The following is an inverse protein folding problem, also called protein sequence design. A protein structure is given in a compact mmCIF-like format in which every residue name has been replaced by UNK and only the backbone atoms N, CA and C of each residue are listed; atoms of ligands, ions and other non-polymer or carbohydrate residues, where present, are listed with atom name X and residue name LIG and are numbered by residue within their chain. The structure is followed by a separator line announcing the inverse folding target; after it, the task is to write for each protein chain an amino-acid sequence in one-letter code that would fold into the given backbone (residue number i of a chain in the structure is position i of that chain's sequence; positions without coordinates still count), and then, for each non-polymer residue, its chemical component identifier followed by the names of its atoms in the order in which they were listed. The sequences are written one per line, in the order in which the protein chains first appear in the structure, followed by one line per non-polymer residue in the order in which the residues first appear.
data_IF_201350798475
#
_entry.id   IF_201350798475
#
_cell.length_a   1.000
_cell.length_b   1.000
_cell.length_c   1.000
_cell.angle_alpha   90.00
_cell.angle_beta   90.00
_cell.angle_gamma   90.00
#
_symmetry.space_group_name_H-M   'P 1'
#
loop_
_entity.id
_entity.type
_entity.pdbx_description
1 polymer ?
#
# COMPACT_ATOMS: atom_id res chain seq x y z
N UNK A 1 -27.60 6.40 18.92
CA UNK A 1 -28.02 7.60 17.46
C UNK A 1 -28.00 6.25 16.20
N UNK A 2 -29.43 6.68 16.20
CA UNK A 2 -30.63 5.95 14.77
C UNK A 2 -29.68 7.11 13.68
N UNK A 3 -29.44 5.87 12.63
CA UNK A 3 -28.79 6.89 11.66
C UNK A 3 -30.05 7.14 10.14
N UNK A 4 -30.27 7.89 10.25
CA UNK A 4 -31.52 7.76 8.88
C UNK A 4 -30.97 8.58 7.50
N UNK A 5 -31.70 7.75 6.54
CA UNK A 5 -31.28 8.17 5.13
C UNK A 5 -31.53 9.44 5.40
N UNK A 6 -29.78 10.28 4.96
CA UNK A 6 -29.69 11.43 4.37
C UNK A 6 -30.52 12.38 3.32
N UNK A 7 -31.10 11.11 2.29
CA UNK A 7 -32.39 11.26 1.26
C UNK A 7 -33.44 11.44 1.37
N UNK A 8 -34.25 10.69 2.35
CA UNK A 8 -35.84 10.89 2.37
C UNK A 8 -35.87 10.51 4.05
N UNK A 9 -35.01 10.71 4.79
CA UNK A 9 -35.15 10.91 6.16
C UNK A 9 -35.56 9.59 6.85
N UNK A 10 -36.00 8.36 6.32
CA UNK A 10 -36.40 6.85 6.70
C UNK A 10 -35.48 6.42 7.79
N UNK A 11 -35.71 5.93 8.82
CA UNK A 11 -34.93 5.04 10.05
C UNK A 11 -35.34 3.86 9.07
N UNK A 12 -35.09 3.07 7.79
CA UNK A 12 -34.94 2.09 7.00
C UNK A 12 -33.43 1.72 6.51
N UNK A 13 -32.39 1.93 7.35
CA UNK A 13 -30.73 2.03 6.30
C UNK A 13 -30.21 0.08 6.78
N UNK A 14 -30.07 -0.27 6.12
CA UNK A 14 -29.78 -1.76 6.56
C UNK A 14 -28.33 -1.92 5.76
N UNK A 15 -26.96 -2.65 6.06
CA UNK A 15 -25.72 -2.68 6.31
C UNK A 15 -25.78 -3.51 5.36
N UNK A 16 -25.07 -3.99 4.12
CA UNK A 16 -25.21 -4.47 3.09
C UNK A 16 -23.51 -4.60 2.53
N UNK A 17 -23.53 -5.84 2.07
CA UNK A 17 -21.89 -6.01 1.46
C UNK A 17 -21.85 -5.37 -0.38
N UNK A 18 -20.94 -5.41 -1.30
CA UNK A 18 -20.71 -4.72 -2.50
C UNK A 18 -19.28 -5.05 -2.79
N UNK A 19 -18.95 -4.98 -3.57
CA UNK A 19 -17.70 -5.19 -4.59
C UNK A 19 -17.98 -3.80 -4.98
N UNK A 20 -16.71 -2.67 -4.31
CA UNK A 20 -16.06 -1.86 -4.89
C UNK A 20 -15.12 -1.51 -6.02
N UNK A 21 -15.04 -0.97 -7.22
CA UNK A 21 -14.28 -1.24 -8.04
C UNK A 21 -13.17 0.30 -7.92
N UNK A 22 -12.10 -0.38 -7.73
CA UNK A 22 -10.87 0.82 -7.35
C UNK A 22 -9.84 0.69 -8.39
N UNK A 23 -9.61 2.22 -9.08
CA UNK A 23 -8.12 2.30 -10.07
C UNK A 23 -6.97 2.13 -9.56
N UNK A 24 -6.32 0.69 -9.68
CA UNK A 24 -4.77 0.51 -9.64
C UNK A 24 -4.04 0.86 -10.71
N UNK A 25 -3.46 2.26 -10.78
CA UNK A 25 -2.68 2.14 -12.84
C UNK A 25 -3.78 2.05 -13.68
N UNK A 26 -3.90 1.11 -14.56
CA UNK A 26 -4.51 1.06 -15.67
C UNK A 26 -5.58 -0.07 -15.89
N UNK A 27 -5.22 -0.90 -14.09
CA UNK A 27 -6.18 -1.75 -13.69
C UNK A 27 -7.64 -1.24 -12.72
N UNK A 28 -8.50 -1.86 -13.31
CA UNK A 28 -9.56 -1.98 -11.91
C UNK A 28 -9.65 -3.46 -11.46
N UNK A 29 -9.08 -3.19 -9.98
CA UNK A 29 -9.06 -3.84 -8.72
C UNK A 29 -10.40 -4.24 -7.81
N UNK A 30 -11.05 -5.37 -8.15
CA UNK A 30 -12.28 -5.11 -7.79
C UNK A 30 -12.33 -6.19 -6.22
N UNK A 31 -12.52 -5.07 -5.05
CA UNK A 31 -12.47 -4.82 -4.29
C UNK A 31 -13.84 -5.92 -3.40
N UNK A 32 -14.23 -7.17 -3.39
CA UNK A 32 -15.30 -7.77 -2.77
C UNK A 32 -15.38 -7.53 -0.92
N UNK A 33 -16.36 -7.47 -0.40
CA UNK A 33 -16.82 -7.27 1.06
C UNK A 33 -16.84 -6.32 1.67
N UNK A 34 -16.97 -4.92 0.74
CA UNK A 34 -16.99 -3.48 1.24
C UNK A 34 -18.38 -3.27 1.84
N UNK A 35 -18.62 -2.55 2.99
CA UNK A 35 -19.97 -2.10 3.49
C UNK A 35 -20.68 -1.24 2.70
N UNK A 36 -21.78 -1.01 2.87
CA UNK A 36 -22.14 0.42 2.73
C UNK A 36 -23.77 -0.11 3.35
N UNK A 37 -24.97 1.10 3.66
CA UNK A 37 -25.68 1.42 4.04
C UNK A 37 -26.97 0.87 2.85
N UNK A 38 -27.90 0.11 2.56
CA UNK A 38 -29.61 0.90 1.75
C UNK A 38 -30.39 1.11 2.63
N UNK A 39 -31.24 2.39 2.08
CA UNK A 39 -32.03 2.74 2.48
C UNK A 39 -33.08 1.72 2.22
N UNK A 40 -33.95 1.03 2.59
CA UNK A 40 -35.19 -0.37 2.10
C UNK A 40 -36.42 0.59 1.92
N UNK A 41 -36.59 2.18 1.92
CA UNK A 41 -37.54 3.42 1.57
C UNK A 41 -37.05 3.81 -0.03
N UNK A 42 -35.90 4.36 0.18
CA UNK A 42 -35.65 4.82 -1.46
C UNK A 42 -34.51 3.96 -2.24
N UNK A 43 -34.09 3.47 -1.70
CA UNK A 43 -32.98 2.71 -2.50
C UNK A 43 -31.32 3.01 -1.84
N UNK A 44 -31.41 4.36 -1.69
CA UNK A 44 -29.74 5.37 -1.49
C UNK A 44 -29.35 4.55 -0.75
N UNK A 45 -27.68 4.21 -1.32
CA UNK A 45 -26.44 3.60 -0.90
C UNK A 45 -25.70 4.56 -0.21
N UNK A 46 -25.57 4.62 1.34
CA UNK A 46 -24.49 5.93 1.80
C UNK A 46 -23.66 4.97 2.59
N UNK A 47 -22.22 5.47 2.79
CA UNK A 47 -20.89 4.92 3.64
C UNK A 47 -20.88 5.57 4.55
N UNK A 48 -21.86 5.32 5.85
CA UNK A 48 -21.33 6.39 6.97
C UNK A 48 -19.36 6.75 7.63
N UNK A 49 -19.00 7.45 8.26
CA UNK A 49 -17.89 7.39 8.73
C UNK A 49 -17.65 5.72 9.14
N UNK A 50 -18.30 5.45 10.10
CA UNK A 50 -18.11 4.05 10.94
C UNK A 50 -17.81 2.77 10.21
N UNK A 51 -18.15 3.11 8.69
CA UNK A 51 -18.03 1.77 8.11
C UNK A 51 -16.85 2.57 6.66
N UNK A 52 -16.57 3.97 6.61
CA UNK A 52 -15.55 3.97 5.56
C UNK A 52 -14.19 3.81 5.93
N UNK A 53 -13.86 4.08 7.43
CA UNK A 53 -12.22 3.06 7.59
C UNK A 53 -12.39 1.86 7.44
N UNK A 54 -13.32 0.70 7.58
CA UNK A 54 -13.62 -0.53 7.35
C UNK A 54 -13.05 -0.72 5.91
N UNK A 55 -14.00 -0.01 5.06
CA UNK A 55 -13.67 -0.10 3.76
C UNK A 55 -12.49 0.54 3.16
N UNK A 56 -11.52 1.05 3.78
CA UNK A 56 -10.63 2.16 3.66
C UNK A 56 -9.63 0.93 3.54
N UNK A 57 -8.94 0.02 4.85
CA UNK A 57 -8.28 -1.29 5.53
C UNK A 57 -8.58 -2.21 4.47
N UNK A 58 -9.87 -2.49 3.49
CA UNK A 58 -10.30 -3.17 3.05
C UNK A 58 -9.39 -2.96 1.21
N UNK A 59 -9.57 -1.22 1.16
CA UNK A 59 -9.31 -1.19 -0.59
C UNK A 59 -7.80 -1.49 0.15
N UNK A 60 -6.68 -0.98 0.68
CA UNK A 60 -5.38 -0.93 1.28
C UNK A 60 -5.20 -2.56 1.02
N UNK A 61 -5.35 -3.18 1.72
CA UNK A 61 -5.30 -4.88 1.77
C UNK A 61 -5.73 -5.29 0.38
N UNK A 62 -6.25 -5.06 -0.54
CA UNK A 62 -6.81 -5.30 -1.58
C UNK A 62 -5.66 -4.56 -2.84
N UNK A 63 -5.46 -3.79 -2.66
CA UNK A 63 -4.15 -2.91 -3.58
C UNK A 63 -2.67 -3.33 -3.24
N UNK A 64 -2.89 -3.71 -2.23
CA UNK A 64 -1.45 -3.97 -1.62
C UNK A 64 -1.30 -5.76 -2.34
N UNK A 65 -2.37 -6.43 -2.85
CA UNK A 65 -1.91 -7.63 -3.16
C UNK A 65 -1.93 -7.54 -4.64
N UNK A 66 -2.02 -6.24 -5.31
CA UNK A 66 -2.06 -6.21 -6.33
C UNK A 66 -0.86 -5.73 -6.96
N UNK A 67 -0.20 -7.18 -7.84
CA UNK A 67 1.37 -6.71 -8.09
C UNK A 67 1.47 -5.45 -9.19
N UNK A 68 2.30 -5.18 -8.75
CA UNK A 68 3.02 -3.45 -9.65
C UNK A 68 1.93 -2.00 -8.91
N UNK A 69 1.43 -2.32 -7.93
CA UNK A 69 1.16 -0.82 -7.11
C UNK A 69 1.93 -0.01 -6.90
N UNK A 70 2.96 1.10 -7.72
CA UNK A 70 3.83 1.60 -7.70
C UNK A 70 3.21 2.97 -7.37
N UNK A 71 2.88 3.68 -6.03
CA UNK A 71 2.68 5.01 -5.48
C UNK A 71 3.30 6.21 -6.02
N UNK A 72 2.70 7.13 -6.13
CA UNK A 72 3.48 8.52 -6.36
C UNK A 72 4.29 8.59 -6.11
N UNK A 73 4.37 8.33 -4.67
CA UNK A 73 5.61 9.25 -3.38
C UNK A 73 6.59 7.81 -3.53
N UNK A 74 6.75 6.93 -4.05
CA UNK A 74 7.34 5.53 -4.18
C UNK A 74 8.03 6.20 -5.46
N UNK A 75 8.04 6.79 -6.32
CA UNK A 75 8.35 7.34 -7.56
C UNK A 75 9.01 8.32 -7.27
N UNK A 76 8.40 8.85 -6.73
CA UNK A 76 8.90 10.48 -6.69
C UNK A 76 10.81 10.31 -6.14
N UNK A 77 10.47 9.48 -4.46
CA UNK A 77 11.47 8.76 -4.26
C UNK A 77 12.34 8.50 -4.57
N UNK A 78 12.31 7.40 -5.46
CA UNK A 78 13.28 6.62 -5.96
C UNK A 78 13.83 7.49 -7.11
N UNK A 79 13.23 8.75 -7.92
CA UNK A 79 13.95 9.40 -8.76
C UNK A 79 14.90 10.45 -8.15
N UNK A 80 14.06 10.74 -6.63
CA UNK A 80 15.07 12.10 -5.35
C UNK A 80 16.06 10.75 -5.06
N UNK A 81 16.24 9.61 -4.99
CA UNK A 81 17.60 8.62 -4.36
C UNK A 81 18.39 8.77 -5.21
N UNK A 82 18.31 8.99 -6.39
CA UNK A 82 19.59 9.08 -7.40
C UNK A 82 19.95 10.11 -8.27
N UNK A 83 19.07 11.47 -7.37
CA UNK A 83 19.15 12.56 -8.00
C UNK A 83 18.60 12.32 -9.42
N UNK A 84 17.62 12.21 -10.18
CA UNK A 84 17.42 12.15 -11.38
C UNK A 84 16.33 12.99 -11.91
N UNK A 85 16.74 14.21 -13.02
CA UNK A 85 15.22 14.85 -13.17
C UNK A 85 13.85 13.74 -13.24
N UNK A 86 13.07 14.25 -13.94
CA UNK A 86 11.45 13.91 -14.29
C UNK A 86 12.00 13.25 -15.98
N UNK A 87 12.93 13.57 -16.84
CA UNK A 87 12.83 13.48 -17.98
C UNK A 87 14.10 12.71 -18.33
N UNK A 88 14.95 12.63 -17.40
CA UNK A 88 16.09 11.51 -17.11
C UNK A 88 15.65 10.22 -16.87
N UNK A 89 14.73 10.61 -15.59
CA UNK A 89 13.93 9.47 -14.67
C UNK A 89 12.87 8.57 -16.01
N UNK A 90 12.13 9.38 -17.09
CA UNK A 90 11.82 9.05 -18.20
C UNK A 90 12.55 8.36 -19.46
N UNK A 91 13.73 8.55 -19.52
CA UNK A 91 14.74 7.99 -20.67
C UNK A 91 15.08 7.06 -20.15
N UNK A 92 15.78 7.36 -18.54
CA UNK A 92 16.12 5.63 -17.90
C UNK A 92 15.17 4.63 -17.81
N UNK A 93 14.03 4.80 -17.66
CA UNK A 93 12.55 3.46 -17.73
C UNK A 93 12.02 3.69 -19.05
N UNK A 94 12.67 3.68 -20.49
CA UNK A 94 12.28 3.89 -21.98
C UNK A 94 10.68 4.46 -22.44
N UNK A 95 10.55 5.25 -21.24
CA UNK A 95 8.82 5.59 -21.04
C UNK A 95 9.06 7.09 -22.15
N UNK A 96 7.57 8.16 -22.32
CA UNK A 96 7.67 8.68 -22.89
C UNK A 96 8.63 10.12 -22.03
N UNK A 97 8.85 11.06 -22.63
CA UNK A 97 9.57 12.22 -22.36
C UNK A 97 9.01 12.77 -20.77
N UNK A 98 7.47 13.35 -20.75
CA UNK A 98 6.76 13.56 -20.04
C UNK A 98 6.37 12.48 -18.86
N UNK A 99 6.21 11.32 -19.16
CA UNK A 99 5.45 10.57 -18.73
C UNK A 99 5.85 10.44 -16.97
N UNK A 100 7.14 10.46 -16.63
CA UNK A 100 7.54 10.41 -15.27
C UNK A 100 6.87 12.03 -14.34
N UNK A 101 6.85 12.95 -15.38
CA UNK A 101 5.32 14.46 -14.50
C UNK A 101 4.12 13.89 -14.44
N UNK A 102 3.37 13.25 -15.56
CA UNK A 102 2.34 12.91 -15.85
C UNK A 102 2.23 11.62 -14.22
N UNK A 103 2.84 10.68 -14.24
CA UNK A 103 2.85 9.86 -12.94
C UNK A 103 2.74 10.38 -11.79
N UNK A 104 3.93 10.75 -11.55
CA UNK A 104 4.15 11.73 -10.34
C UNK A 104 3.25 13.12 -9.61
N UNK A 105 2.36 13.50 -11.06
CA UNK A 105 1.42 14.08 -10.75
C UNK A 105 0.42 13.49 -10.94
N UNK A 106 -0.30 12.42 -10.74
CA UNK A 106 -1.33 11.74 -11.21
C UNK A 106 -2.05 12.06 -12.75
N UNK A 107 -1.53 12.91 -13.27
CA UNK A 107 -2.23 12.95 -14.74
C UNK A 107 -2.44 11.74 -15.32
N UNK A 108 -1.54 10.59 -15.55
CA UNK A 108 -1.65 9.36 -16.21
C UNK A 108 -0.95 8.17 -15.33
N UNK A 109 -1.78 7.01 -15.78
CA UNK A 109 -1.21 5.82 -14.98
C UNK A 109 -0.32 5.21 -15.78
N UNK A 110 0.73 4.52 -15.03
CA UNK A 110 1.99 3.76 -15.72
C UNK A 110 1.57 2.59 -16.64
N UNK A 111 2.29 2.18 -17.61
CA UNK A 111 1.32 0.89 -18.25
C UNK A 111 2.09 -0.26 -17.53
N UNK A 112 1.52 -1.58 -17.13
CA UNK A 112 1.53 -2.73 -16.74
C UNK A 112 3.52 -2.94 -16.66
N UNK A 113 3.86 -3.16 -17.81
CA UNK A 113 5.36 -3.12 -18.19
C UNK A 113 6.43 -2.36 -17.38
N UNK A 114 5.87 -0.70 -17.33
CA UNK A 114 6.35 0.53 -16.99
C UNK A 114 6.71 0.01 -15.28
N UNK A 115 5.53 -0.48 -14.91
CA UNK A 115 4.96 -0.17 -13.44
C UNK A 115 6.36 -1.46 -12.60
N UNK A 116 6.11 -2.80 -13.53
CA UNK A 116 7.16 -3.96 -13.10
C UNK A 116 8.39 -3.62 -13.14
N UNK A 117 9.02 -3.24 -14.23
CA UNK A 117 10.35 -2.22 -14.09
C UNK A 117 10.38 -1.34 -12.93
N UNK A 118 9.59 -0.72 -12.83
CA UNK A 118 10.22 0.26 -11.83
C UNK A 118 9.83 -0.40 -10.15
N UNK A 119 9.01 -1.57 -10.03
CA UNK A 119 8.81 -2.32 -9.20
C UNK A 119 10.13 -2.86 -9.03
N UNK A 120 10.41 -3.61 -9.76
CA UNK A 120 12.44 -3.95 -9.87
C UNK A 120 13.19 -3.01 -9.54
N UNK A 121 13.11 -1.97 -9.79
CA UNK A 121 14.43 -0.88 -9.72
C UNK A 121 13.99 -0.34 -8.31
N UNK A 122 13.00 -0.51 -7.40
CA UNK A 122 12.98 -0.66 -6.41
C UNK A 122 13.65 -1.37 -5.49
N UNK A 123 13.41 -2.79 -5.33
CA UNK A 123 13.10 -3.97 -5.00
C UNK A 123 14.73 -4.93 -5.21
N UNK A 124 15.15 -4.87 -6.39
CA UNK A 124 16.61 -5.36 -6.85
C UNK A 124 17.64 -4.33 -6.85
N UNK A 125 18.67 -4.49 -5.97
CA UNK A 125 20.07 -4.29 -5.94
C UNK A 125 20.47 -3.43 -7.59
N UNK A 126 21.68 -2.45 -8.14
CA UNK A 126 21.60 -2.73 -9.68
C UNK A 126 20.64 -2.12 -10.36
N UNK A 127 19.73 -2.33 -10.85
CA UNK A 127 18.72 -2.04 -11.56
C UNK A 127 18.84 -0.69 -12.27
N UNK A 128 18.41 0.24 -11.34
CA UNK A 128 19.07 1.59 -11.84
C UNK A 128 20.53 1.96 -12.45
N UNK A 129 21.42 1.64 -11.66
CA UNK A 129 23.02 1.87 -12.30
C UNK A 129 22.81 0.68 -13.88
N UNK A 130 21.93 -0.03 -13.58
CA UNK A 130 22.38 -1.19 -15.07
C UNK A 130 21.06 -0.21 -16.10
N UNK A 131 20.44 0.20 -15.63
CA UNK A 131 18.97 0.75 -16.91
C UNK A 131 20.20 1.83 -17.18
N UNK A 132 21.09 2.71 -16.52
CA UNK A 132 21.35 4.04 -17.15
C UNK A 132 22.60 4.15 -17.59
N UNK A 133 22.91 2.98 -17.64
CA UNK A 133 24.37 2.44 -18.24
C UNK A 133 23.62 2.32 -19.71
N UNK A 134 22.41 1.67 -20.02
CA UNK A 134 21.95 1.24 -21.38
C UNK A 134 21.04 2.05 -21.82
N UNK A 135 20.40 3.27 -21.09
CA UNK A 135 20.50 3.88 -21.34
C UNK A 135 20.85 5.68 -21.43
N UNK A 136 22.06 5.50 -21.32
CA UNK A 136 23.22 6.61 -21.82
C UNK A 136 22.58 7.82 -20.82
N UNK A 137 21.92 7.65 -19.37
CA UNK A 137 21.81 8.66 -18.26
C UNK A 137 23.02 8.44 -17.17
N UNK A 138 23.45 9.62 -17.18
CA UNK A 138 24.47 9.92 -15.82
C UNK A 138 23.85 9.40 -14.52
N UNK A 139 24.66 8.80 -13.99
CA UNK A 139 24.37 8.91 -12.14
C UNK A 139 25.18 9.68 -11.55
N UNK A 140 24.84 10.47 -10.44
CA UNK A 140 25.80 10.54 -9.58
C UNK A 140 26.39 9.77 -8.14
N UNK A 141 27.47 9.77 -8.36
CA UNK A 141 28.07 8.74 -7.42
C UNK A 141 27.30 8.27 -5.84
N UNK A 142 26.58 9.94 -5.43
CA UNK A 142 26.22 9.85 -3.70
C UNK A 142 24.78 9.32 -4.34
N UNK A 143 24.14 9.00 -5.29
CA UNK A 143 22.70 8.38 -5.16
C UNK A 143 22.69 7.16 -5.13
N UNK A 144 23.99 6.37 -6.01
CA UNK A 144 23.81 4.89 -5.60
C UNK A 144 24.29 4.75 -3.95
N UNK A 145 25.20 5.38 -3.52
CA UNK A 145 25.78 5.03 -2.23
C UNK A 145 24.16 5.47 -1.23
N UNK A 146 23.36 7.01 -1.46
CA UNK A 146 21.95 6.93 -0.61
C UNK A 146 21.21 5.74 -0.43
N UNK A 147 20.88 4.99 -1.86
CA UNK A 147 20.26 3.98 -2.40
C UNK A 147 20.87 2.24 -1.34
N UNK A 148 22.06 2.19 -1.63
CA UNK A 148 22.92 1.20 -0.89
C UNK A 148 22.86 1.16 0.69
N UNK A 149 22.91 2.69 1.27
CA UNK A 149 22.46 3.23 2.67
C UNK A 149 21.23 2.97 3.17
N UNK A 150 20.29 3.18 2.50
CA UNK A 150 18.72 2.87 2.87
C UNK A 150 18.14 1.47 2.67
N UNK A 151 19.50 0.42 2.35
CA UNK A 151 18.61 -0.84 2.38
C UNK A 151 19.10 -1.44 3.64
N UNK A 152 20.03 -1.00 4.08
CA UNK A 152 21.23 -1.21 5.06
C UNK A 152 20.28 -1.30 6.79
N UNK A 153 20.01 0.14 6.52
CA UNK A 153 18.80 0.55 7.87
C UNK A 153 17.70 -0.61 7.96
N UNK A 154 16.94 -0.51 6.68
CA UNK A 154 15.60 -1.49 6.34
C UNK A 154 15.75 -2.74 7.15
N UNK A 155 16.99 -3.31 6.41
CA UNK A 155 17.85 -4.56 6.64
C UNK A 155 17.79 -4.65 8.73
N UNK A 156 18.29 -3.92 9.16
CA UNK A 156 18.66 -3.30 10.57
C UNK A 156 17.00 -3.67 11.50
N UNK A 157 16.28 -2.83 10.96
CA UNK A 157 14.81 -2.69 11.21
C UNK A 157 14.04 -4.17 11.60
N UNK A 158 14.66 -4.94 10.33
CA UNK A 158 13.41 -6.17 10.21
C UNK A 158 14.22 -7.70 11.42
N UNK A 159 15.24 -7.25 12.10
CA UNK A 159 16.13 -8.04 12.54
C UNK A 159 15.64 -7.31 14.63
N UNK A 160 15.00 -6.63 14.97
CA UNK A 160 14.25 -6.55 16.33
C UNK A 160 13.14 -6.40 16.49
N UNK A 161 12.61 -7.97 16.06
CA UNK A 161 11.38 -7.97 17.06
C UNK A 161 12.20 -8.98 17.73
N UNK A 162 11.59 -8.31 19.05
CA UNK A 162 12.18 -9.10 20.58
C UNK A 162 11.85 -10.94 20.32
N UNK A 163 13.05 -11.13 20.63
CA UNK A 163 13.30 -12.40 21.59
C UNK A 163 12.41 -12.25 22.86
N UNK A 164 11.62 -12.89 23.01
CA UNK A 164 10.90 -12.83 24.45
C UNK A 164 12.01 -13.59 25.60
N UNK A 165 11.92 -13.16 26.57
CA UNK A 165 13.09 -14.27 26.99
C UNK A 165 11.99 -15.24 28.28
N UNK A 166 12.21 -16.29 27.96
CA UNK A 166 11.63 -17.18 28.84
C UNK A 166 12.18 -16.76 29.97
N UNK A 167 11.05 -17.02 30.97
CA UNK A 167 11.18 -16.99 32.21
C UNK A 167 11.01 -18.43 32.78
N UNK A 168 11.80 -19.42 33.70
CA UNK A 168 11.19 -20.56 34.33
C UNK A 168 10.86 -20.50 35.39
N UNK A 169 9.91 -21.44 35.49
CA UNK A 169 8.76 -22.02 36.64
C UNK A 169 9.58 -21.65 38.06
N UNK A 170 9.33 -21.94 39.18
CA UNK A 170 9.09 -22.20 40.45
C UNK A 170 7.15 -22.86 41.23
N UNK A 171 7.66 -24.04 41.86
CA UNK A 171 6.65 -24.03 42.69
C UNK A 171 6.88 -23.46 43.87
N UNK A 172 5.63 -23.53 44.66
CA UNK A 172 4.95 -24.64 45.91
C UNK A 172 4.26 -24.00 46.47
N UNK A 173 3.16 -24.23 46.71
CA UNK A 173 2.65 -25.09 47.94
C UNK A 173 1.26 -24.94 47.81
N UNK A 174 -0.07 -26.22 47.24
CA UNK A 174 -0.51 -26.91 48.97
C UNK A 174 -1.69 -26.22 49.84
N UNK A 175 -2.68 -26.51 49.84
CA UNK A 175 -3.70 -26.99 51.33
C UNK A 175 -4.17 -27.45 50.98
N UNK A 176 -5.09 -28.59 50.91
CA UNK A 176 -6.38 -29.40 51.26
C UNK A 176 -7.79 -28.86 51.64
N UNK A 177 -8.45 -29.92 51.20
CA UNK A 177 -9.55 -30.28 51.33
C UNK A 177 -11.27 -30.11 50.49
N UNK A 178 -11.99 -30.69 50.79
CA UNK A 178 -12.21 -32.44 50.70
C UNK A 178 -13.39 -32.37 49.83
N UNK A 179 -13.35 -33.56 49.33
CA UNK A 179 -14.52 -34.47 48.60
C UNK A 179 -15.61 -34.55 50.01
N UNK A 180 -17.03 -34.60 49.49
CA UNK A 180 -18.11 -35.71 49.56
C UNK A 180 -19.37 -35.37 49.59
N UNK A 181 -20.32 -35.77 49.01
CA UNK A 181 -22.10 -35.67 48.75
C UNK A 181 -21.95 -35.00 47.61
#
# INVERSE_FOLDING_TARGET
MSLNCPFCEADALTTVTYTHAVKAGRRTVQVPGCLQMVCGHCGEAVVPLSLYDLNHKRIEAALAQTPAAVSRGLLKRLRETYDLSQREASRLFGAGEAAFAKWESGQSDMSDPAALLVQCALEVPGVVEHLAKLAGVPLQPQGAQRAAQRRVGRSASLNGADAEPAHAASQTQSKRRAVLQ
#
